data_IF_425411788934
#
_entry.id   IF_425411788934
#
_cell.length_a   1.000
_cell.length_b   1.000
_cell.length_c   1.000
_cell.angle_alpha   90.00
_cell.angle_beta   90.00
_cell.angle_gamma   90.00
#
_symmetry.space_group_name_H-M   'P 1'
#
loop_
_entity.id
_entity.type
_entity.pdbx_description
1 polymer ?
#
# COMPACT_ATOMS: atom_id res chain seq x y z
N UNK A 1 13.80 -1.71 -74.72
CA UNK A 1 13.14 -0.95 -73.30
C UNK A 1 11.73 -1.54 -72.67
N UNK A 2 12.06 -2.56 -71.97
CA UNK A 2 10.71 -2.99 -71.07
C UNK A 2 11.06 -2.92 -69.51
N UNK A 3 12.61 -3.15 -69.09
CA UNK A 3 12.47 -3.36 -67.61
C UNK A 3 12.39 -2.70 -67.00
N UNK A 4 12.62 -1.53 -67.02
CA UNK A 4 12.66 -0.27 -66.34
C UNK A 4 10.64 -0.02 -65.51
N UNK A 5 9.96 -0.78 -66.93
CA UNK A 5 8.27 -0.58 -66.31
C UNK A 5 8.12 -1.50 -65.50
N UNK A 6 8.47 -2.64 -65.67
CA UNK A 6 8.60 -3.95 -64.89
C UNK A 6 8.87 -4.11 -63.75
N UNK A 7 10.20 -3.20 -63.60
CA UNK A 7 11.16 -2.61 -62.30
C UNK A 7 9.89 -2.02 -61.28
N UNK A 8 9.51 -0.67 -61.58
CA UNK A 8 9.07 0.20 -61.29
C UNK A 8 7.62 -0.45 -60.52
N UNK A 9 7.05 -1.59 -61.01
CA UNK A 9 5.55 -2.31 -60.99
C UNK A 9 5.87 -2.98 -59.78
N UNK A 10 6.93 -3.79 -59.59
CA UNK A 10 7.33 -4.99 -58.56
C UNK A 10 7.44 -3.54 -57.60
N UNK A 11 8.48 -2.52 -57.69
CA UNK A 11 8.29 -1.79 -56.79
C UNK A 11 7.11 -1.12 -55.60
N UNK A 12 6.35 -0.56 -56.92
CA UNK A 12 4.79 -0.31 -56.60
C UNK A 12 3.96 -1.30 -55.75
N UNK A 13 4.52 -2.53 -56.35
CA UNK A 13 3.36 -4.00 -55.46
C UNK A 13 3.86 -4.38 -54.29
N UNK A 14 5.39 -3.84 -53.92
CA UNK A 14 6.06 -4.18 -52.96
C UNK A 14 5.92 -2.94 -51.61
N UNK A 15 5.12 -2.03 -52.10
CA UNK A 15 4.92 -0.76 -50.90
C UNK A 15 4.23 -0.69 -50.09
N UNK A 16 2.95 -1.47 -50.36
CA UNK A 16 1.75 -2.29 -48.96
C UNK A 16 2.88 -3.58 -48.62
N UNK A 17 2.91 -4.47 -48.41
CA UNK A 17 3.54 -5.11 -47.30
C UNK A 17 4.85 -4.30 -46.36
N UNK A 18 5.43 -3.57 -47.19
CA UNK A 18 6.78 -2.89 -46.06
C UNK A 18 5.79 -1.98 -45.87
N UNK A 19 5.01 -1.19 -45.93
CA UNK A 19 4.08 -0.36 -45.05
C UNK A 19 3.67 -0.76 -43.74
N UNK A 20 2.98 -1.75 -43.94
CA UNK A 20 2.30 -2.84 -43.40
C UNK A 20 3.64 -3.30 -41.95
N UNK A 21 4.72 -3.92 -42.53
CA UNK A 21 5.86 -4.40 -41.84
C UNK A 21 6.10 -3.42 -40.65
N UNK A 22 6.33 -2.35 -41.39
CA UNK A 22 6.82 -1.06 -40.58
C UNK A 22 6.16 -0.46 -39.44
N UNK A 23 4.61 -0.74 -39.79
CA UNK A 23 3.72 -0.51 -38.66
C UNK A 23 3.51 -1.33 -38.08
N UNK A 24 3.69 -2.54 -38.19
CA UNK A 24 3.32 -4.06 -37.39
C UNK A 24 5.15 -3.94 -36.32
N UNK A 25 6.27 -3.34 -36.87
CA UNK A 25 7.09 -3.27 -35.92
C UNK A 25 7.39 -1.79 -35.43
N UNK A 26 6.51 -0.61 -35.66
CA UNK A 26 6.38 0.67 -34.93
C UNK A 26 5.26 0.13 -33.81
N UNK A 27 4.04 -0.95 -34.12
CA UNK A 27 3.38 -1.03 -32.69
C UNK A 27 3.88 -2.19 -31.48
N UNK A 28 4.80 -2.78 -32.23
CA UNK A 28 5.62 -3.80 -31.43
C UNK A 28 6.46 -3.31 -30.26
N UNK A 29 7.27 -2.50 -30.94
CA UNK A 29 7.89 -1.52 -30.21
C UNK A 29 7.34 -0.45 -29.22
N UNK A 30 6.30 0.14 -29.54
CA UNK A 30 5.69 1.03 -28.90
C UNK A 30 4.88 0.34 -27.86
N UNK A 31 4.64 -1.44 -27.97
CA UNK A 31 3.54 -2.17 -27.02
C UNK A 31 4.53 -2.12 -25.85
N UNK A 32 6.44 -2.63 -25.94
CA UNK A 32 7.09 -3.08 -25.26
C UNK A 32 7.62 -1.67 -24.40
N UNK A 33 7.51 -0.48 -25.30
CA UNK A 33 8.16 0.74 -24.60
C UNK A 33 6.94 1.90 -23.78
N UNK A 34 6.27 1.62 -24.20
CA UNK A 34 4.60 2.28 -24.24
C UNK A 34 4.33 2.27 -22.75
N UNK A 35 3.53 3.16 -21.86
CA UNK A 35 3.11 3.45 -20.33
C UNK A 35 2.00 2.37 -20.06
N UNK A 36 1.86 1.78 -21.29
CA UNK A 36 0.89 0.46 -21.41
C UNK A 36 1.34 -1.05 -21.54
N UNK A 37 2.68 -1.13 -21.15
CA UNK A 37 3.60 -2.46 -21.27
C UNK A 37 3.55 -3.03 -19.50
N UNK A 38 3.37 -4.38 -20.18
CA UNK A 38 3.56 -5.67 -19.44
C UNK A 38 4.63 -4.88 -17.62
N UNK A 39 5.65 -4.34 -18.31
CA UNK A 39 6.49 -3.48 -17.42
C UNK A 39 5.59 -2.29 -16.18
N UNK A 40 5.22 -1.57 -17.03
CA UNK A 40 4.81 -0.48 -16.28
C UNK A 40 3.51 -1.00 -15.39
N UNK A 41 2.91 -1.89 -15.72
CA UNK A 41 1.57 -2.44 -14.96
C UNK A 41 2.08 -2.92 -13.91
N UNK A 42 3.52 -3.65 -13.69
CA UNK A 42 4.01 -4.17 -12.68
C UNK A 42 4.52 -3.20 -11.06
N UNK A 43 5.10 -2.18 -11.88
CA UNK A 43 5.75 -0.87 -11.19
C UNK A 43 4.64 0.00 -10.75
N UNK A 44 3.60 -0.16 -11.67
CA UNK A 44 2.34 0.72 -10.76
C UNK A 44 1.44 0.21 -10.18
N UNK A 45 1.52 -1.46 -10.06
CA UNK A 45 0.71 -2.14 -9.17
C UNK A 45 1.80 -2.32 -7.94
N UNK A 46 2.82 -2.60 -8.07
CA UNK A 46 3.58 -2.17 -6.62
C UNK A 46 3.65 -0.87 -6.10
N UNK A 47 3.78 0.26 -6.52
CA UNK A 47 3.38 1.43 -6.30
C UNK A 47 1.90 1.58 -5.12
N UNK A 48 1.38 0.62 -6.32
CA UNK A 48 -0.21 0.99 -5.28
C UNK A 48 -0.64 0.11 -4.29
N UNK A 49 0.56 -0.92 -4.29
CA UNK A 49 0.30 -2.17 -3.10
C UNK A 49 1.35 -1.31 -1.56
N UNK A 50 2.57 -0.55 -1.81
CA UNK A 50 3.21 -0.07 -1.14
C UNK A 50 2.63 1.47 -0.29
N UNK A 51 1.53 2.00 -1.64
CA UNK A 51 0.81 3.27 -0.68
C UNK A 51 -0.19 2.38 0.39
N UNK A 52 -0.69 1.38 -0.56
CA UNK A 52 -1.72 1.03 0.19
C UNK A 52 -1.19 0.47 1.70
N UNK A 53 0.06 -0.47 1.88
CA UNK A 53 0.63 -0.71 3.21
C UNK A 53 0.68 0.53 3.85
N UNK A 54 0.95 1.49 3.74
CA UNK A 54 1.36 2.85 4.46
C UNK A 54 0.36 3.31 4.73
N UNK A 55 -0.74 3.70 4.09
CA UNK A 55 -1.88 3.92 4.38
C UNK A 55 -2.64 3.04 5.68
N UNK A 56 -2.73 1.99 5.47
CA UNK A 56 -3.23 0.62 6.53
C UNK A 56 -2.31 1.33 7.62
N UNK A 57 -0.55 1.58 7.58
CA UNK A 57 -0.28 2.04 8.83
C UNK A 57 -0.45 3.44 9.31
N UNK A 58 -0.54 3.99 8.75
CA UNK A 58 -1.10 5.39 8.91
C UNK A 58 -2.42 5.72 9.69
N UNK A 59 -3.46 4.98 9.40
CA UNK A 59 -4.71 4.57 9.86
C UNK A 59 -4.87 3.95 11.04
N UNK A 60 -3.74 2.51 11.67
CA UNK A 60 -3.53 2.09 12.46
C UNK A 60 -2.75 2.87 13.58
N UNK A 61 -2.00 4.00 13.30
CA UNK A 61 -1.29 4.74 14.22
C UNK A 61 -2.77 5.79 14.19
N UNK A 62 -2.97 6.19 13.56
CA UNK A 62 -4.55 7.22 13.76
C UNK A 62 -5.36 6.67 14.91
N UNK A 63 -5.67 5.58 14.42
CA UNK A 63 -6.52 4.72 15.78
C UNK A 63 -6.32 4.56 16.83
N UNK A 64 -4.97 4.56 16.50
CA UNK A 64 -4.81 4.44 18.30
C UNK A 64 -4.16 5.69 19.03
N UNK A 65 -3.90 6.85 18.72
CA UNK A 65 -3.81 7.91 18.93
C UNK A 65 -5.61 8.18 19.16
N UNK A 66 -6.62 8.23 18.55
CA UNK A 66 -7.50 8.40 18.63
C UNK A 66 -8.48 7.76 19.61
N UNK A 67 -8.21 6.58 19.75
CA UNK A 67 -8.02 5.83 21.15
C UNK A 67 -8.15 7.02 22.43
N UNK A 68 -6.90 6.84 22.38
CA UNK A 68 -5.75 7.87 23.44
C UNK A 68 -6.21 9.51 23.74
N UNK A 69 -6.74 9.63 22.82
CA UNK A 69 -7.19 11.49 23.04
C UNK A 69 -8.78 11.36 23.36
N UNK A 70 -9.26 10.37 22.72
CA UNK A 70 -10.44 10.02 23.54
C UNK A 70 -10.92 9.10 25.04
N UNK A 71 -9.74 9.13 25.65
CA UNK A 71 -9.71 8.46 27.14
C UNK A 71 -9.55 9.89 27.66
N UNK A 72 -8.85 10.75 26.72
CA UNK A 72 -8.52 12.70 27.44
C UNK A 72 -9.50 13.22 27.35
N UNK A 73 -10.41 13.42 26.55
CA UNK A 73 -11.40 14.06 25.76
C UNK A 73 -12.44 13.85 26.65
N UNK A 74 -13.13 12.88 27.35
CA UNK A 74 -14.24 13.23 27.99
C UNK A 74 -14.42 13.91 28.64
N UNK A 75 -15.27 14.49 28.94
CA UNK A 75 -15.70 15.79 29.82
C UNK A 75 -15.63 15.44 31.50
N UNK A 76 -15.17 13.69 31.86
CA UNK A 76 -15.01 13.12 32.90
C UNK A 76 -14.35 12.74 32.51
N UNK A 77 -12.83 12.25 33.69
CA UNK A 77 -11.77 11.21 33.53
C UNK A 77 -12.24 10.00 33.45
N UNK A 78 -11.81 8.95 32.75
CA UNK A 78 -12.12 7.50 33.01
C UNK A 78 -12.05 7.22 34.09
N UNK A 79 -13.16 6.43 34.92
CA UNK A 79 -13.49 5.84 35.79
C UNK A 79 -12.44 4.85 36.23
N UNK A 80 -12.29 3.84 35.59
CA UNK A 80 -11.64 3.11 35.42
C UNK A 80 -10.08 3.45 35.39
N UNK A 81 -9.18 3.92 34.91
CA UNK A 81 -8.43 4.90 34.78
C UNK A 81 -8.23 5.52 36.14
N UNK A 82 -8.92 6.33 36.50
CA UNK A 82 -8.52 6.87 38.23
C UNK A 82 -8.80 5.85 39.03
N UNK A 83 -9.22 4.80 38.93
CA UNK A 83 -9.19 3.35 40.10
C UNK A 83 -7.93 2.91 40.05
N UNK A 84 -7.63 2.56 38.78
CA UNK A 84 -6.45 2.11 38.48
C UNK A 84 -5.24 3.10 39.42
N UNK A 85 -5.33 4.49 38.87
CA UNK A 85 -4.17 4.88 39.32
C UNK A 85 -4.00 5.42 41.08
N UNK A 86 -5.75 5.60 41.61
CA UNK A 86 -5.71 5.37 42.95
C UNK A 86 -5.11 4.30 43.60
N UNK A 87 -5.42 3.13 43.27
CA UNK A 87 -4.54 2.02 43.53
C UNK A 87 -3.37 1.80 43.36
N UNK A 88 -2.86 2.27 42.53
CA UNK A 88 -1.19 2.20 42.28
C UNK A 88 -0.70 2.93 43.53
N UNK A 89 -1.46 4.42 43.43
CA UNK A 89 -0.38 5.48 43.96
C UNK A 89 -0.64 5.54 45.43
N UNK A 90 -2.08 5.01 45.71
CA UNK A 90 -2.07 5.15 47.59
C UNK A 90 -2.18 3.65 48.13
N UNK A 91 -2.00 2.11 47.37
CA UNK A 91 -1.82 1.35 47.72
C UNK A 91 -3.54 1.08 48.51
N UNK A 92 -4.56 1.39 47.64
CA UNK A 92 -5.47 1.43 48.10
C UNK A 92 -6.18 -0.35 47.63
N UNK A 93 -6.88 -1.09 48.29
CA UNK A 93 -7.75 -2.03 47.58
C UNK A 93 -8.80 -2.45 48.22
N UNK A 94 -10.00 -2.43 47.73
CA UNK A 94 -11.59 -2.70 47.92
C UNK A 94 -11.93 -3.45 49.28
N UNK A 95 -12.70 -2.99 49.85
CA UNK A 95 -13.15 -4.25 51.27
C UNK A 95 -13.47 -5.87 50.85
N UNK A 96 -13.54 -6.28 49.35
CA UNK A 96 -13.85 -7.71 49.12
C UNK A 96 -12.62 -7.63 48.32
N UNK A 97 -11.51 -6.90 48.00
CA UNK A 97 -10.44 -7.70 47.21
C UNK A 97 -9.85 -8.44 47.64
N UNK A 98 -8.81 -8.92 46.88
CA UNK A 98 -7.88 -10.12 47.69
C UNK A 98 -6.54 -9.68 46.70
N UNK A 99 -5.50 -9.51 47.32
CA UNK A 99 -4.28 -8.94 47.15
C UNK A 99 -3.67 -10.58 47.13
N UNK A 100 -3.27 -10.99 45.48
CA UNK A 100 -2.10 -12.20 45.05
C UNK A 100 -0.55 -11.64 44.71
N UNK A 101 -0.02 -11.97 46.19
CA UNK A 101 1.71 -11.25 45.45
C UNK A 101 2.08 -12.71 44.59
N UNK A 102 3.23 -11.94 43.70
CA UNK A 102 3.44 -12.43 42.62
C UNK A 102 4.69 -13.17 43.44
N UNK A 103 5.49 -14.51 42.96
CA UNK A 103 6.40 -15.16 42.80
C UNK A 103 7.44 -14.23 42.55
N UNK A 104 8.65 -14.28 43.42
CA UNK A 104 10.21 -13.99 43.50
C UNK A 104 10.41 -13.74 41.33
N UNK A 105 10.32 -15.29 41.20
CA UNK A 105 10.52 -15.64 39.78
C UNK A 105 9.05 -15.20 38.53
N UNK A 106 8.62 -14.49 38.88
CA UNK A 106 7.37 -14.06 37.84
C UNK A 106 7.04 -13.01 38.21
N UNK A 107 7.72 -12.41 37.70
CA UNK A 107 7.15 -10.64 37.49
C UNK A 107 6.33 -10.15 36.18
N UNK A 108 5.44 -9.31 36.32
CA UNK A 108 4.61 -8.89 35.65
C UNK A 108 4.64 -8.59 34.23
N UNK A 109 6.24 -7.79 33.92
CA UNK A 109 7.28 -7.01 33.21
C UNK A 109 8.69 -7.34 33.35
#
# INVERSE_FOLDING_TARGET
MSFGRVLKRKLADALPPVGLALLCGYFVWHSLHGDSGLLARERKQQEIADARATLVRAESERDSMERRVNGLRGERIDRDQLDERARTLLNLVGKDEIVIPYDSQRRLF
#
